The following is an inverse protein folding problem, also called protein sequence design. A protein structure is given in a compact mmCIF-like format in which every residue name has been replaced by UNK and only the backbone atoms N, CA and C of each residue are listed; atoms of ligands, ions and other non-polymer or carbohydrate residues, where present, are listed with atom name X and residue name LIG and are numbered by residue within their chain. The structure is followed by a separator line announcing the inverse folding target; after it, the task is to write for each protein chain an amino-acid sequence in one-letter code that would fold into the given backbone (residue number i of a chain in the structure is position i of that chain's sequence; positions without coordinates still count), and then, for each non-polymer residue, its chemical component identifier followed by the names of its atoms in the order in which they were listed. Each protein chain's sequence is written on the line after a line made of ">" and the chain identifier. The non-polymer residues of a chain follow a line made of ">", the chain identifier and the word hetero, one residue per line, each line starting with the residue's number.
data_IF_187127721999
#
_entry.id   IF_187127721999
#
_cell.length_a   1.000
_cell.length_b   1.000
_cell.length_c   1.000
_cell.angle_alpha   90.00
_cell.angle_beta   90.00
_cell.angle_gamma   90.00
#
_symmetry.space_group_name_H-M   'P 1'
#
loop_
_entity.id
_entity.type
_entity.pdbx_description
1 polymer ?
#
# COMPACT_ATOMS: atom_id res chain seq x y z
N UNK A 1 13.66 23.15 -28.39
CA UNK A 1 13.26 22.27 -27.16
C UNK A 1 13.98 21.18 -26.75
N UNK A 2 13.97 19.93 -28.06
CA UNK A 2 14.07 18.51 -27.87
C UNK A 2 15.41 18.44 -27.39
N UNK A 3 16.84 19.91 -27.80
CA UNK A 3 17.71 19.65 -26.98
C UNK A 3 17.47 20.08 -25.13
N UNK A 4 17.08 21.18 -25.07
CA UNK A 4 16.68 21.38 -24.01
C UNK A 4 16.13 20.42 -22.51
N UNK A 5 15.48 19.31 -23.71
CA UNK A 5 14.67 18.42 -22.56
C UNK A 5 16.14 17.12 -22.96
N UNK A 6 17.05 17.60 -23.48
CA UNK A 6 17.75 16.20 -23.46
C UNK A 6 18.40 16.55 -22.50
N UNK A 7 18.83 17.58 -22.94
CA UNK A 7 19.85 18.10 -21.56
C UNK A 7 19.56 18.02 -19.71
N UNK A 8 18.04 18.51 -19.79
CA UNK A 8 17.21 18.30 -18.30
C UNK A 8 17.41 17.07 -17.98
N UNK A 9 16.64 16.47 -19.24
CA UNK A 9 16.81 14.53 -18.47
C UNK A 9 18.36 13.98 -18.14
N UNK A 10 19.34 14.24 -18.94
CA UNK A 10 20.91 14.12 -18.87
C UNK A 10 21.28 14.59 -17.33
N UNK A 11 20.97 15.83 -17.13
CA UNK A 11 21.43 16.17 -15.22
C UNK A 11 20.59 15.70 -15.07
N UNK A 12 19.35 15.48 -14.70
CA UNK A 12 18.58 15.29 -13.56
C UNK A 12 19.03 13.38 -13.39
N UNK A 13 19.42 12.53 -14.15
CA UNK A 13 20.35 11.06 -14.73
C UNK A 13 21.24 11.07 -13.98
N UNK A 14 22.34 12.05 -14.74
CA UNK A 14 23.73 11.73 -14.21
C UNK A 14 24.25 12.77 -13.12
N UNK A 15 23.57 13.59 -12.74
CA UNK A 15 23.83 14.67 -11.87
C UNK A 15 23.42 14.26 -10.48
N UNK A 16 22.29 14.28 -10.87
CA UNK A 16 21.16 14.23 -9.51
C UNK A 16 20.80 13.03 -9.06
N UNK A 17 20.97 11.85 -10.28
CA UNK A 17 20.82 10.21 -9.77
C UNK A 17 19.36 10.07 -9.72
N UNK A 18 18.53 11.01 -10.44
CA UNK A 18 17.17 10.62 -10.21
C UNK A 18 16.49 8.97 -11.09
N UNK A 19 15.39 8.61 -11.29
CA UNK A 19 15.06 7.51 -11.89
C UNK A 19 14.70 7.61 -13.05
N UNK A 20 14.62 7.23 -14.27
CA UNK A 20 14.13 7.28 -15.29
C UNK A 20 12.53 7.41 -15.23
N UNK A 21 11.81 7.00 -14.51
CA UNK A 21 10.29 7.22 -14.57
C UNK A 21 9.82 8.68 -13.45
N UNK A 22 10.83 9.05 -12.64
CA UNK A 22 11.18 10.22 -11.59
C UNK A 22 11.08 11.39 -12.98
N UNK A 23 12.21 11.52 -13.59
CA UNK A 23 12.52 12.16 -14.92
C UNK A 23 10.98 12.06 -15.95
N UNK A 24 10.81 11.25 -16.32
CA UNK A 24 9.56 10.86 -17.10
C UNK A 24 8.34 11.70 -16.65
N UNK A 25 8.01 11.41 -15.33
CA UNK A 25 6.97 12.54 -14.51
C UNK A 25 6.98 13.71 -14.23
N UNK A 26 8.42 14.50 -14.58
CA UNK A 26 8.65 15.98 -14.51
C UNK A 26 8.31 16.37 -16.24
N UNK A 27 9.41 15.80 -17.10
CA UNK A 27 9.20 15.90 -18.72
C UNK A 27 7.34 16.18 -18.46
N UNK A 28 6.49 14.72 -18.62
CA UNK A 28 5.08 14.83 -18.72
C UNK A 28 4.31 16.20 -18.09
N UNK A 29 4.51 16.85 -16.42
CA UNK A 29 3.92 17.45 -16.19
C UNK A 29 4.21 19.12 -16.39
N UNK A 30 5.81 19.17 -16.83
CA UNK A 30 5.97 20.44 -17.80
C UNK A 30 5.58 20.58 -19.14
N UNK A 31 5.29 19.49 -19.96
CA UNK A 31 4.63 19.31 -21.44
C UNK A 31 3.07 20.01 -21.02
N UNK A 32 2.14 19.79 -19.93
CA UNK A 32 1.11 20.16 -19.70
C UNK A 32 1.31 22.15 -19.25
N UNK A 33 2.09 22.66 -19.11
CA UNK A 33 2.57 24.05 -18.77
C UNK A 33 3.08 24.51 -20.04
N UNK A 34 3.75 24.11 -20.83
CA UNK A 34 3.90 23.99 -22.21
C UNK A 34 3.00 24.61 -22.93
N UNK A 35 1.87 23.31 -22.87
CA UNK A 35 0.70 23.50 -23.77
C UNK A 35 -0.24 24.63 -23.63
N UNK A 36 -0.58 24.59 -21.95
CA UNK A 36 -1.25 25.83 -21.80
C UNK A 36 -0.91 26.75 -22.06
N UNK A 37 0.46 27.56 -22.21
CA UNK A 37 1.02 28.89 -22.36
C UNK A 37 1.31 28.69 -24.02
N UNK A 38 1.50 27.72 -24.77
CA UNK A 38 1.54 27.80 -26.39
C UNK A 38 3.21 28.11 -26.66
N UNK A 39 4.15 27.71 -25.21
CA UNK A 39 5.69 27.91 -25.46
C UNK A 39 5.81 26.76 -26.38
N UNK A 40 6.71 26.97 -27.46
CA UNK A 40 7.08 26.31 -28.70
C UNK A 40 8.71 26.02 -28.29
N UNK A 41 9.69 27.37 -27.83
CA UNK A 41 11.31 27.54 -27.96
C UNK A 41 11.74 27.78 -26.77
N UNK A 42 12.80 27.19 -26.64
CA UNK A 42 13.52 28.07 -25.56
C UNK A 42 13.60 29.15 -24.73
N UNK A 43 13.35 29.60 -25.83
CA UNK A 43 13.44 31.18 -25.59
C UNK A 43 11.75 32.41 -24.90
N UNK A 44 10.84 31.45 -25.89
CA UNK A 44 9.35 31.48 -25.19
C UNK A 44 9.64 31.04 -23.51
N UNK A 45 10.09 30.08 -23.20
CA UNK A 45 10.06 29.49 -22.34
C UNK A 45 10.76 30.66 -20.53
N UNK A 46 12.10 31.09 -21.13
CA UNK A 46 12.84 31.67 -20.71
C UNK A 46 12.09 33.26 -20.87
N UNK A 47 11.25 34.03 -21.35
CA UNK A 47 10.60 34.94 -21.35
C UNK A 47 9.06 34.55 -20.35
N UNK A 48 8.66 33.52 -20.34
CA UNK A 48 7.37 33.41 -19.19
C UNK A 48 7.93 34.30 -17.83
N UNK A 49 6.90 34.37 -17.28
CA UNK A 49 6.56 35.47 -16.00
C UNK A 49 6.29 34.89 -14.87
N UNK A 50 6.50 34.65 -13.35
CA UNK A 50 5.48 34.32 -12.43
C UNK A 50 4.08 34.64 -12.42
N UNK A 51 3.56 35.76 -13.12
CA UNK A 51 2.11 35.44 -13.40
C UNK A 51 1.54 34.39 -14.55
N UNK A 52 2.42 34.05 -15.49
CA UNK A 52 1.94 33.07 -16.23
C UNK A 52 1.73 31.81 -15.64
N UNK A 53 2.61 31.32 -14.39
CA UNK A 53 2.59 30.00 -13.98
C UNK A 53 1.59 30.18 -12.93
N UNK A 54 1.18 31.51 -11.92
CA UNK A 54 0.29 31.54 -11.67
C UNK A 54 -1.31 31.04 -12.17
N UNK A 55 -1.23 32.04 -13.35
CA UNK A 55 -2.71 31.93 -14.08
C UNK A 55 -2.79 30.63 -14.72
N UNK A 56 -1.53 29.54 -14.89
CA UNK A 56 -1.62 28.16 -15.26
C UNK A 56 -2.47 27.54 -14.09
N UNK A 57 -1.88 27.73 -12.79
CA UNK A 57 -2.18 26.81 -11.87
C UNK A 57 -3.07 27.24 -10.95
N UNK A 58 -3.97 28.73 -11.32
CA UNK A 58 -5.22 28.86 -11.56
C UNK A 58 -6.59 28.09 -12.36
N UNK A 59 -5.98 28.18 -13.69
CA UNK A 59 -6.68 27.30 -14.24
C UNK A 59 -7.03 25.68 -14.12
N UNK A 60 -5.85 25.38 -13.60
CA UNK A 60 -5.87 24.01 -12.88
C UNK A 60 -6.60 23.96 -11.99
N UNK A 61 -6.72 24.90 -10.93
CA UNK A 61 -7.64 24.69 -10.01
C UNK A 61 -9.21 24.77 -10.50
N UNK A 62 -9.49 25.47 -10.94
CA UNK A 62 -11.28 25.84 -11.84
C UNK A 62 -11.46 24.60 -12.75
N UNK A 63 -10.24 23.81 -13.35
CA UNK A 63 -10.51 22.19 -13.94
C UNK A 63 -10.91 20.97 -12.87
N UNK A 64 -10.93 21.50 -11.69
CA UNK A 64 -10.54 20.45 -10.37
C UNK A 64 -9.71 19.60 -10.13
N UNK A 65 -8.28 20.34 -10.45
CA UNK A 65 -7.06 19.62 -9.83
C UNK A 65 -6.73 20.48 -8.46
N UNK A 66 -7.00 18.90 -7.68
CA UNK A 66 -6.14 18.82 -5.93
C UNK A 66 -5.03 19.96 -5.93
N UNK A 67 -4.60 20.47 -4.91
CA UNK A 67 -3.65 21.60 -4.34
C UNK A 67 -2.58 20.14 -4.21
N UNK A 68 -2.87 18.97 -3.81
CA UNK A 68 -1.54 17.91 -4.15
C UNK A 68 -1.46 18.01 -5.57
N UNK A 69 -2.13 17.79 -6.51
CA UNK A 69 -1.67 17.40 -7.70
C UNK A 69 -0.89 18.89 -8.55
N UNK A 70 -1.67 20.08 -7.90
CA UNK A 70 -1.30 21.33 -8.43
C UNK A 70 0.16 21.50 -8.00
N UNK A 71 0.88 21.39 -6.70
CA UNK A 71 2.00 21.21 -6.33
C UNK A 71 3.07 20.72 -6.35
N UNK A 72 2.32 19.12 -7.00
CA UNK A 72 3.44 18.16 -8.32
C UNK A 72 3.91 18.72 -9.42
N UNK A 73 2.60 19.38 -9.71
CA UNK A 73 2.80 20.51 -11.49
C UNK A 73 3.78 21.34 -11.27
N UNK A 74 3.06 22.50 -10.08
CA UNK A 74 4.38 23.56 -10.21
C UNK A 74 5.94 23.22 -9.51
N UNK A 75 6.11 21.73 -8.71
CA UNK A 75 7.01 21.17 -8.38
C UNK A 75 8.35 21.28 -9.41
N UNK A 76 7.92 20.34 -10.70
CA UNK A 76 8.13 20.06 -11.94
C UNK A 76 8.42 21.41 -12.81
N UNK A 77 7.77 22.87 -13.33
CA UNK A 77 7.83 23.20 -13.43
C UNK A 77 9.06 24.59 -13.25
N UNK A 78 9.05 24.10 -11.72
CA UNK A 78 10.45 24.80 -10.60
C UNK A 78 11.81 24.13 -10.93
N UNK A 79 11.53 22.79 -11.30
CA UNK A 79 12.82 21.90 -11.94
C UNK A 79 13.66 22.41 -12.96
N UNK A 80 12.45 22.75 -13.88
CA UNK A 80 13.32 22.92 -15.41
C UNK A 80 13.92 24.34 -14.99
N UNK A 81 12.72 25.39 -14.41
CA UNK A 81 13.51 26.94 -14.72
C UNK A 81 15.13 26.84 -13.57
N UNK A 82 14.91 25.43 -12.25
CA UNK A 82 16.18 26.11 -11.79
C UNK A 82 17.15 25.11 -12.76
N UNK A 83 17.40 24.32 -13.89
CA UNK A 83 18.03 24.08 -14.61
C UNK A 83 18.43 25.23 -15.36
N UNK A 84 17.84 25.48 -15.64
CA UNK A 84 17.67 26.92 -16.82
C UNK A 84 18.67 27.99 -16.30
N UNK A 85 18.80 28.48 -14.83
CA UNK A 85 18.99 29.15 -14.30
C UNK A 85 20.66 29.06 -13.61
N UNK A 86 20.44 27.54 -13.26
CA UNK A 86 21.99 27.34 -12.40
C UNK A 86 22.65 26.66 -13.37
N UNK A 87 22.84 25.79 -14.43
CA UNK A 87 23.14 24.78 -15.34
C UNK A 87 23.33 25.71 -16.56
N UNK A 88 22.17 26.43 -17.15
CA UNK A 88 22.42 27.20 -18.37
C UNK A 88 22.55 28.40 -18.35
N UNK A 89 22.86 29.17 -17.40
CA UNK A 89 23.12 30.71 -17.10
C UNK A 89 22.31 31.14 -17.58
N UNK A 90 20.99 31.01 -17.82
CA UNK A 90 20.21 31.90 -18.28
C UNK A 90 19.22 33.10 -17.27
N UNK A 91 19.15 33.51 -17.91
CA UNK A 91 18.33 35.17 -17.22
C UNK A 91 17.04 34.72 -17.03
N UNK A 92 16.10 34.12 -16.17
CA UNK A 92 15.31 34.03 -15.93
C UNK A 92 13.99 35.01 -14.64
N UNK A 93 12.86 34.62 -14.58
CA UNK A 93 12.00 35.34 -13.73
C UNK A 93 12.10 34.82 -12.33
N UNK A 94 13.02 35.05 -11.29
CA UNK A 94 13.28 34.35 -10.30
C UNK A 94 11.89 34.59 -9.32
N UNK A 95 10.87 35.24 -9.62
CA UNK A 95 9.67 35.30 -8.70
C UNK A 95 8.91 34.22 -8.98
N UNK A 96 9.55 33.63 -10.38
CA UNK A 96 8.80 31.96 -10.26
C UNK A 96 9.18 30.65 -9.52
N UNK A 97 10.64 30.91 -8.95
CA UNK A 97 11.24 29.78 -7.94
C UNK A 97 10.63 29.83 -6.58
N UNK A 98 10.00 31.16 -6.41
CA UNK A 98 9.69 32.05 -5.41
C UNK A 98 7.92 31.53 -5.15
N UNK A 99 7.33 30.95 -6.19
CA UNK A 99 5.72 31.31 -5.98
C UNK A 99 5.18 29.54 -4.83
N UNK A 100 4.84 30.13 -3.95
CA UNK A 100 4.20 29.33 -2.75
C UNK A 100 3.51 27.93 -2.89
N UNK A 101 3.52 27.15 -2.43
CA UNK A 101 2.51 25.76 -2.49
C UNK A 101 1.81 25.93 -1.94
N UNK A 102 0.42 25.52 -2.35
CA UNK A 102 -0.53 25.58 -2.25
C UNK A 102 -0.81 24.62 -0.62
N UNK A 103 -1.90 25.52 0.22
CA UNK A 103 -1.50 24.18 1.54
C UNK A 103 -2.57 23.15 1.28
N UNK A 104 -2.06 21.69 1.18
CA UNK A 104 -2.38 20.46 1.62
C UNK A 104 -3.26 20.64 2.64
N UNK A 105 -4.72 19.98 2.56
CA UNK A 105 -5.79 19.78 3.55
C UNK A 105 -5.07 17.92 4.48
N UNK A 106 -4.68 18.05 5.47
CA UNK A 106 -4.22 16.65 6.07
C UNK A 106 -5.84 15.78 5.51
N UNK A 107 -5.90 14.33 5.02
CA UNK A 107 -6.86 13.72 5.19
C UNK A 107 -6.27 12.67 5.77
N UNK A 108 -7.09 12.10 6.95
CA UNK A 108 -6.94 10.72 7.25
C UNK A 108 -6.59 9.97 6.23
N UNK A 109 -5.52 8.58 6.56
CA UNK A 109 -5.64 8.04 5.32
C UNK A 109 -6.42 6.77 5.72
N UNK A 110 -7.60 6.78 5.48
CA UNK A 110 -8.82 5.57 5.43
C UNK A 110 -7.77 4.34 5.38
N UNK A 111 -7.44 3.11 5.97
CA UNK A 111 -6.76 2.30 6.02
C UNK A 111 -7.87 1.27 6.62
N UNK A 112 -7.36 -0.18 5.26
CA UNK A 112 -8.16 -1.59 6.28
C UNK A 112 -7.68 -1.85 7.42
N UNK A 113 -8.68 -2.39 8.39
CA UNK A 113 -7.84 -2.98 9.79
C UNK A 113 -7.46 -4.11 8.94
N UNK A 114 -6.78 -4.56 9.88
CA UNK A 114 -5.90 -6.42 10.11
C UNK A 114 -7.04 -7.23 10.02
N UNK A 115 -8.64 -7.70 10.31
CA UNK A 115 -9.08 -7.90 10.73
C UNK A 115 -10.71 -8.41 9.04
N UNK A 116 -10.60 -7.37 9.01
CA UNK A 116 -11.11 -6.89 7.37
C UNK A 116 -10.13 -7.30 6.10
N UNK A 117 -9.05 -6.87 6.39
CA UNK A 117 -8.15 -7.40 5.27
C UNK A 117 -7.87 -9.32 5.57
N UNK A 118 -7.98 -9.52 6.41
CA UNK A 118 -8.11 -11.11 6.23
C UNK A 118 -9.18 -12.01 5.53
N UNK A 119 -10.70 -11.22 6.01
CA UNK A 119 -12.17 -11.38 5.67
C UNK A 119 -11.75 -11.07 3.86
N UNK A 120 -11.24 -10.08 3.68
CA UNK A 120 -10.99 -9.75 2.20
C UNK A 120 -10.39 -10.37 1.37
N UNK A 121 -9.29 -10.97 1.97
CA UNK A 121 -8.27 -12.25 2.05
C UNK A 121 -8.98 -13.61 1.50
N UNK A 122 -9.90 -14.08 2.30
CA UNK A 122 -10.25 -15.30 2.53
C UNK A 122 -11.56 -15.28 1.52
N UNK A 123 -12.63 -14.18 1.46
CA UNK A 123 -13.70 -13.80 0.11
C UNK A 123 -12.80 -14.01 -1.04
N UNK A 124 -11.74 -13.60 -1.69
CA UNK A 124 -10.88 -13.26 -2.94
C UNK A 124 -10.85 -14.37 -3.19
N UNK A 125 -11.18 -14.84 -4.64
CA UNK A 125 -11.56 -16.55 -4.74
C UNK A 125 -10.47 -16.47 -6.29
N UNK A 126 -9.93 -15.38 -6.84
CA UNK A 126 -8.92 -14.89 -7.80
C UNK A 126 -7.46 -15.83 -7.08
N UNK A 127 -7.03 -16.74 -7.11
CA UNK A 127 -5.86 -16.95 -6.36
C UNK A 127 -4.75 -15.95 -6.74
N UNK A 128 -4.23 -15.77 -7.57
CA UNK A 128 -3.46 -14.39 -8.21
C UNK A 128 -3.75 -13.30 -7.46
N UNK A 129 -4.52 -13.14 -7.28
CA UNK A 129 -4.76 -11.35 -6.49
C UNK A 129 -4.95 -11.68 -5.38
N UNK A 130 -5.39 -12.71 -4.46
CA UNK A 130 -5.07 -13.29 -3.54
C UNK A 130 -3.77 -13.23 -2.65
N UNK A 131 -3.00 -14.16 -3.76
CA UNK A 131 -1.81 -14.02 -3.13
C UNK A 131 -0.58 -12.72 -3.48
N UNK A 132 -1.11 -11.97 -4.35
CA UNK A 132 -0.19 -10.57 -4.21
C UNK A 132 -0.90 -10.28 -3.33
N UNK A 133 -2.17 -9.80 -2.72
CA UNK A 133 -2.42 -9.12 -1.41
C UNK A 133 -2.46 -9.43 -0.25
N UNK A 134 -2.14 -10.82 0.11
CA UNK A 134 -1.31 -11.69 1.32
C UNK A 134 0.16 -11.58 1.36
N UNK A 135 0.63 -11.27 0.27
CA UNK A 135 2.13 -10.69 0.36
C UNK A 135 2.14 -9.28 0.77
N UNK A 136 1.38 -8.56 0.00
CA UNK A 136 1.46 -7.31 0.30
C UNK A 136 1.32 -6.75 1.80
N UNK A 137 0.33 -7.41 2.35
CA UNK A 137 -0.11 -7.34 3.60
C UNK A 137 0.30 -7.83 4.56
N UNK A 138 1.33 -9.23 4.79
CA UNK A 138 1.88 -9.58 5.38
C UNK A 138 3.19 -9.39 5.33
N UNK A 139 3.69 -8.69 4.36
CA UNK A 139 5.44 -8.46 4.05
C UNK A 139 5.44 -6.99 4.46
N UNK A 140 4.44 -5.99 3.84
CA UNK A 140 4.59 -4.48 3.75
C UNK A 140 5.42 -4.09 2.35
N UNK A 141 5.70 -4.94 1.65
CA UNK A 141 6.37 -5.07 0.13
C UNK A 141 5.77 -3.89 -0.64
N UNK A 142 6.13 -2.99 -1.19
CA UNK A 142 5.63 -2.22 -2.57
C UNK A 142 5.39 -3.25 -3.55
N UNK A 143 4.24 -2.81 -4.67
CA UNK A 143 4.08 -3.14 -6.04
C UNK A 143 5.14 -3.59 -6.92
N UNK A 144 6.18 -2.91 -6.93
CA UNK A 144 7.56 -3.18 -7.63
C UNK A 144 8.60 -4.43 -6.93
N UNK A 145 8.38 -3.83 -5.61
CA UNK A 145 8.98 -5.34 -5.01
C UNK A 145 8.43 -6.40 -5.04
N UNK A 146 6.79 -6.40 -4.89
CA UNK A 146 6.41 -7.75 -5.24
C UNK A 146 6.57 -8.18 -6.39
N UNK A 147 6.68 -8.14 -7.28
CA UNK A 147 7.34 -8.40 -9.10
C UNK A 147 7.89 -8.84 -9.32
N UNK A 148 9.71 -8.20 -8.12
CA UNK A 148 10.27 -9.31 -8.29
C UNK A 148 10.64 -10.52 -7.56
N UNK A 149 9.61 -11.01 -6.31
CA UNK A 149 9.39 -12.13 -6.23
C UNK A 149 9.47 -13.08 -6.59
N UNK A 150 10.39 -14.35 -6.53
CA UNK A 150 10.56 -15.40 -7.31
C UNK A 150 9.15 -16.27 -6.78
N UNK A 151 9.18 -17.87 -6.84
CA UNK A 151 9.02 -19.43 -6.42
C UNK A 151 9.67 -19.64 -5.60
N UNK A 152 11.36 -19.63 -6.15
CA UNK A 152 12.29 -20.10 -4.75
C UNK A 152 11.93 -19.29 -3.81
N UNK A 153 12.02 -18.13 -3.87
CA UNK A 153 11.83 -17.10 -2.89
C UNK A 153 10.05 -17.35 -1.62
N UNK A 154 9.65 -18.23 -2.18
CA UNK A 154 8.15 -18.55 -1.40
C UNK A 154 8.83 -20.07 -0.70
N UNK A 155 9.28 -20.79 -1.87
CA UNK A 155 10.02 -22.30 -1.10
C UNK A 155 10.83 -21.99 0.15
N UNK A 156 11.97 -20.84 -0.25
CA UNK A 156 12.80 -20.53 1.49
C UNK A 156 12.02 -19.75 2.00
N UNK A 157 10.81 -18.86 2.50
CA UNK A 157 9.94 -18.70 2.80
C UNK A 157 10.80 -17.07 3.40
N UNK A 158 11.53 -16.81 2.51
CA UNK A 158 11.89 -15.42 2.72
C UNK A 158 12.65 -15.17 1.09
N UNK A 159 12.47 -13.40 1.12
CA UNK A 159 13.07 -12.77 -0.04
C UNK A 159 14.18 -11.94 0.12
N UNK A 160 15.23 -11.38 -0.72
CA UNK A 160 15.93 -10.37 -0.59
C UNK A 160 15.52 -9.54 -1.62
N UNK A 161 15.11 -8.20 -0.61
CA UNK A 161 14.14 -7.23 -1.66
C UNK A 161 15.30 -6.47 -1.95
N UNK A 162 15.12 -5.56 -3.38
CA UNK A 162 16.18 -4.28 -3.30
C UNK A 162 15.16 -3.02 -3.36
N UNK A 163 14.98 -2.07 -2.45
CA UNK A 163 13.96 -0.94 -2.23
C UNK A 163 14.62 0.33 -3.01
N UNK A 164 13.99 1.21 -2.82
CA UNK A 164 13.87 2.88 -3.38
C UNK A 164 15.45 3.24 -3.04
N UNK A 165 16.62 3.84 -3.85
CA UNK A 165 17.65 3.96 -3.71
C UNK A 165 18.80 2.58 -3.58
N UNK A 166 18.40 1.63 -3.61
CA UNK A 166 19.60 0.80 -4.03
C UNK A 166 19.50 0.56 -2.62
N UNK A 167 18.36 -0.08 -1.65
CA UNK A 167 18.58 -0.69 -0.15
C UNK A 167 18.51 -2.10 -0.29
N UNK A 168 18.81 -2.21 0.22
CA UNK A 168 18.51 -4.49 0.01
C UNK A 168 17.50 -4.54 1.49
N UNK A 169 16.60 -5.29 1.69
CA UNK A 169 16.12 -5.99 3.13
C UNK A 169 16.11 -6.80 2.55
N UNK A 170 15.71 -7.90 3.76
CA UNK A 170 15.17 -9.40 3.68
C UNK A 170 13.67 -8.57 4.58
N UNK A 171 13.11 -10.22 3.88
CA UNK A 171 11.85 -9.94 4.12
C UNK A 171 10.90 -11.71 4.92
N UNK A 172 10.74 -11.96 4.85
CA UNK A 172 9.98 -13.39 5.55
C UNK A 172 8.75 -13.38 4.96
N UNK A 173 8.13 -14.42 4.99
CA UNK A 173 6.71 -14.68 4.19
C UNK A 173 6.27 -16.18 5.61
N UNK A 174 5.17 -15.33 6.44
CA UNK A 174 4.59 -16.31 7.50
C UNK A 174 3.82 -17.53 6.53
N UNK A 175 3.81 -18.47 7.01
CA UNK A 175 3.18 -19.89 6.41
C UNK A 175 2.09 -19.99 5.42
N UNK A 176 1.25 -19.17 6.42
CA UNK A 176 0.26 -19.13 5.63
C UNK A 176 -0.01 -18.12 4.46
N UNK A 177 0.95 -17.21 4.54
CA UNK A 177 1.20 -16.73 3.09
C UNK A 177 2.03 -17.38 2.06
N UNK A 178 3.16 -18.65 2.29
CA UNK A 178 3.95 -19.25 1.46
C UNK A 178 2.38 -20.52 1.04
N UNK A 179 1.64 -21.19 1.95
CA UNK A 179 0.33 -21.77 1.56
C UNK A 179 -0.63 -21.43 0.62
N UNK A 180 -0.91 -19.89 0.79
CA UNK A 180 -1.79 -19.23 -0.45
C UNK A 180 -0.88 -19.23 -1.53
N UNK A 181 0.61 -18.78 -1.58
CA UNK A 181 1.24 -18.75 -2.68
C UNK A 181 1.76 -20.07 -3.16
N UNK A 182 1.72 -20.84 -2.60
CA UNK A 182 1.89 -22.27 -2.80
C UNK A 182 0.80 -23.05 -3.94
N UNK A 183 -0.77 -22.65 -3.30
CA UNK A 183 -1.78 -23.06 -4.20
C UNK A 183 -2.50 -22.33 -5.19
N UNK A 184 -1.57 -20.98 -5.43
CA UNK A 184 -1.31 -19.82 -6.99
C UNK A 184 -0.30 -20.74 -8.14
N UNK A 185 0.98 -20.75 -7.56
CA UNK A 185 2.29 -21.27 -7.91
C UNK A 185 1.25 -23.28 -8.75
N UNK A 186 0.60 -23.66 -7.90
CA UNK A 186 0.62 -25.54 -8.43
C UNK A 186 -0.94 -25.08 -9.65
N UNK A 187 -1.66 -24.23 -9.69
CA UNK A 187 -2.82 -24.01 -9.90
C UNK A 187 -2.38 -23.11 -11.38
N UNK A 188 -3.35 -21.57 -10.81
CA UNK A 188 -3.46 -20.60 -12.09
C UNK A 188 -1.76 -20.39 -12.52
N UNK A 189 -0.69 -20.36 -11.99
CA UNK A 189 0.38 -20.30 -12.41
C UNK A 189 1.15 -21.20 -13.41
N UNK A 190 1.04 -22.71 -13.24
CA UNK A 190 1.55 -23.77 -13.25
C UNK A 190 0.52 -23.72 -14.70
N UNK A 191 -0.63 -23.38 -14.84
CA UNK A 191 -1.01 -23.18 -16.28
C UNK A 191 -0.90 -22.16 -17.00
N UNK A 192 -0.49 -20.87 -16.72
CA UNK A 192 -0.25 -19.76 -17.38
C UNK A 192 1.51 -20.44 -18.06
N UNK A 193 2.07 -20.71 -17.23
CA UNK A 193 3.70 -21.45 -17.92
C UNK A 193 3.47 -22.37 -18.68
N UNK A 194 2.59 -23.44 -18.67
CA UNK A 194 1.97 -24.50 -19.31
C UNK A 194 1.82 -23.66 -21.00
N UNK A 195 0.36 -22.91 -21.24
CA UNK A 195 0.23 -22.44 -22.22
C UNK A 195 1.27 -21.71 -23.32
N UNK A 196 1.87 -20.57 -21.83
CA UNK A 196 2.54 -19.85 -22.49
C UNK A 196 4.32 -20.46 -22.62
N UNK A 197 4.85 -21.78 -22.67
CA UNK A 197 5.99 -21.94 -23.06
C UNK A 197 7.29 -21.52 -22.43
N UNK A 198 6.79 -20.91 -20.91
CA UNK A 198 8.00 -19.92 -20.20
C UNK A 198 8.25 -20.66 -19.20
N UNK A 199 8.73 -21.99 -19.30
CA UNK A 199 8.99 -23.46 -18.35
C UNK A 199 9.91 -22.70 -17.48
N UNK A 200 11.17 -21.80 -17.19
CA UNK A 200 12.00 -21.28 -16.52
C UNK A 200 12.02 -20.24 -15.76
N UNK A 201 10.66 -19.31 -16.06
CA UNK A 201 10.47 -18.43 -15.26
C UNK A 201 9.92 -18.73 -13.74
N UNK A 202 10.96 -18.26 -13.05
CA UNK A 202 10.78 -18.00 -11.42
C UNK A 202 9.78 -17.22 -10.78
N UNK A 203 9.57 -16.18 -11.72
CA UNK A 203 9.12 -14.82 -10.94
C UNK A 203 7.35 -15.00 -10.75
N UNK A 204 7.20 -15.15 -9.06
CA UNK A 204 5.70 -15.53 -8.88
C UNK A 204 4.55 -14.94 -9.75
N UNK A 205 4.53 -13.57 -10.04
CA UNK A 205 3.65 -12.79 -10.33
C UNK A 205 3.62 -12.45 -11.71
N UNK A 206 2.87 -13.47 -12.32
CA UNK A 206 2.54 -13.28 -14.13
C UNK A 206 1.30 -13.15 -14.08
N UNK A 207 0.96 -12.54 -15.58
CA UNK A 207 0.14 -12.26 -15.65
C UNK A 207 -0.51 -13.51 -17.01
N UNK A 208 -2.07 -13.14 -17.57
CA UNK A 208 -2.41 -14.79 -18.48
C UNK A 208 -1.93 -14.73 -19.82
N UNK A 209 -0.69 -13.93 -20.10
CA UNK A 209 0.21 -13.99 -21.41
C UNK A 209 1.61 -14.50 -20.55
N UNK A 210 2.10 -14.71 -19.76
CA UNK A 210 3.09 -15.26 -19.33
C UNK A 210 3.99 -14.20 -18.46
N UNK A 211 3.76 -12.86 -18.88
CA UNK A 211 4.22 -11.69 -18.51
C UNK A 211 4.49 -10.86 -16.89
N UNK A 212 5.46 -10.33 -16.52
CA UNK A 212 5.66 -9.95 -15.05
C UNK A 212 4.06 -9.14 -15.32
N UNK A 213 2.94 -9.20 -14.10
CA UNK A 213 2.04 -8.88 -13.96
C UNK A 213 2.15 -7.03 -13.96
N UNK A 214 1.31 -6.34 -14.59
CA UNK A 214 1.38 -5.14 -14.87
C UNK A 214 0.60 -4.34 -13.32
N UNK A 215 0.71 -3.63 -13.04
CA UNK A 215 0.22 -2.70 -11.65
C UNK A 215 -0.99 -2.45 -12.02
N UNK A 216 -1.31 -1.76 -13.23
CA UNK A 216 -2.93 -1.00 -13.21
C UNK A 216 -3.71 -2.64 -13.21
N UNK A 217 -3.20 -3.44 -13.67
CA UNK A 217 -4.38 -4.53 -13.66
C UNK A 217 -4.43 -5.30 -12.15
N UNK A 218 -3.30 -5.32 -11.72
CA UNK A 218 -3.63 -5.78 -10.05
C UNK A 218 -4.34 -5.03 -9.30
N UNK A 219 -4.62 -3.60 -9.84
CA UNK A 219 -4.82 -2.69 -9.05
C UNK A 219 -6.43 -2.58 -8.72
N UNK A 220 -6.91 -2.99 -10.30
CA UNK A 220 -8.05 -3.11 -11.09
C UNK A 220 -8.32 -4.29 -10.53
N UNK A 221 -8.13 -5.57 -10.36
CA UNK A 221 -8.56 -6.63 -9.90
C UNK A 221 -8.54 -6.55 -8.62
N UNK A 222 -7.96 -6.03 -7.88
CA UNK A 222 -8.00 -5.83 -6.25
C UNK A 222 -8.87 -5.12 -6.18
N UNK A 223 -9.30 -3.97 -6.91
CA UNK A 223 -10.93 -2.80 -6.27
C UNK A 223 -11.74 -3.95 -6.91
N UNK A 224 -12.00 -4.74 -7.83
CA UNK A 224 -12.94 -5.36 -8.46
C UNK A 224 -13.27 -6.37 -7.59
N UNK A 225 -12.14 -7.03 -6.57
CA UNK A 225 -12.90 -7.62 -5.45
C UNK A 225 -13.29 -7.51 -3.94
N UNK A 226 -12.60 -5.94 -3.63
CA UNK A 226 -12.62 -5.40 -2.50
C UNK A 226 -14.33 -4.42 -2.85
N UNK A 227 -14.81 -4.31 -3.74
CA UNK A 227 -16.23 -3.57 -4.22
C UNK A 227 -17.23 -5.07 -4.08
N UNK A 228 -16.45 -6.40 -4.65
CA UNK A 228 -17.72 -7.26 -4.55
C UNK A 228 -17.86 -7.87 -2.70
N UNK A 229 -16.60 -7.66 -2.14
CA UNK A 229 -16.53 -7.83 -0.72
C UNK A 229 -17.35 -6.77 0.06
N UNK A 230 -17.61 -5.44 -0.01
CA UNK A 230 -17.96 -4.19 0.07
C UNK A 230 -19.31 -4.47 0.15
N UNK A 231 -20.05 -5.13 -1.18
CA UNK A 231 -21.39 -5.29 -1.63
C UNK A 231 -22.04 -6.52 -1.33
N UNK A 232 -21.28 -7.27 -0.33
CA UNK A 232 -21.85 -8.41 0.08
C UNK A 232 -22.80 -8.34 1.20
N UNK A 233 -23.90 -8.90 1.36
CA UNK A 233 -24.68 -8.69 2.37
C UNK A 233 -24.63 -9.10 3.78
N UNK A 234 -23.03 -9.39 4.13
CA UNK A 234 -22.38 -9.58 5.55
C UNK A 234 -21.79 -7.88 5.45
N UNK A 235 -21.39 -7.27 4.81
CA UNK A 235 -21.26 -6.24 4.90
C UNK A 235 -21.62 -5.18 4.72
N UNK A 236 -23.13 -4.69 4.55
CA UNK A 236 -24.15 -3.25 4.09
C UNK A 236 -23.95 -2.61 5.03
N UNK A 237 -23.09 -1.17 4.76
CA UNK A 237 -23.29 -0.26 5.17
C UNK A 237 -21.81 0.03 5.77
N UNK A 238 -20.42 -0.51 5.31
CA UNK A 238 -19.57 0.12 5.24
C UNK A 238 -19.34 0.87 4.47
N UNK A 239 -18.09 1.82 4.60
CA UNK A 239 -17.91 3.17 4.10
C UNK A 239 -17.26 2.84 2.67
N UNK A 240 -17.34 3.57 1.18
CA UNK A 240 -16.46 2.90 0.10
C UNK A 240 -15.20 3.17 -0.25
N UNK A 241 -14.49 2.42 1.22
CA UNK A 241 -13.32 2.32 1.47
C UNK A 241 -11.98 1.84 -0.07
N UNK A 242 -13.55 0.73 -0.78
CA UNK A 242 -12.54 0.22 -2.22
C UNK A 242 -12.46 1.23 -2.86
N UNK A 243 -13.13 2.34 -3.02
CA UNK A 243 -12.47 3.23 -4.39
C UNK A 243 -11.66 3.73 -4.37
N UNK A 244 -10.69 3.63 -3.62
CA UNK A 244 -9.34 4.02 -2.96
C UNK A 244 -8.38 2.90 -3.02
N UNK A 245 -8.85 1.46 -2.61
CA UNK A 245 -7.93 0.45 -2.21
C UNK A 245 -7.16 0.39 -3.62
N UNK A 246 -5.35 -0.19 -2.83
CA UNK A 246 -4.70 -0.01 -3.73
C UNK A 246 -3.58 -1.05 -3.03
N UNK A 247 -2.59 -1.44 -3.72
CA UNK A 247 -1.25 -1.84 -3.22
C UNK A 247 -0.77 -1.04 -2.32
N UNK A 248 -0.60 -0.09 -2.54
CA UNK A 248 -0.25 1.03 -1.51
C UNK A 248 -0.85 1.25 -0.23
N UNK A 249 -2.56 1.07 -0.30
CA UNK A 249 -3.19 1.31 0.44
C UNK A 249 -3.57 -0.27 1.93
N UNK A 250 -3.21 -1.43 1.23
CA UNK A 250 -2.57 -2.67 1.51
C UNK A 250 -1.70 -2.62 2.09
N UNK A 251 -0.36 -1.70 1.72
CA UNK A 251 0.62 -1.92 2.74
C UNK A 251 0.79 -0.85 3.89
N UNK A 252 -0.05 0.15 3.47
CA UNK A 252 -0.40 1.06 4.96
C UNK A 252 -1.11 0.27 5.98
N UNK A 253 -2.23 -0.96 5.34
CA UNK A 253 -2.80 -1.42 7.09
C UNK A 253 -1.75 -2.34 7.16
N UNK A 254 -0.86 -2.77 6.40
CA UNK A 254 0.17 -3.70 7.29
C UNK A 254 1.00 -2.96 7.98
N UNK A 255 1.65 -1.57 8.01
CA UNK A 255 2.08 -0.52 8.85
C UNK A 255 1.65 -0.73 10.36
N UNK A 256 -0.09 -0.09 10.08
CA UNK A 256 -0.65 0.07 11.01
C UNK A 256 -1.33 -1.19 11.99
N UNK A 257 -0.87 -1.95 11.28
CA UNK A 257 -1.59 -3.60 11.93
C UNK A 257 -0.52 -3.71 12.60
N UNK A 258 0.88 -3.49 12.32
CA UNK A 258 2.22 -3.81 12.84
C UNK A 258 2.33 -2.82 14.37
N UNK A 259 1.87 -1.48 14.00
CA UNK A 259 1.78 -0.55 15.36
C UNK A 259 1.09 -1.28 16.25
N UNK A 260 -0.37 -1.59 16.03
CA UNK A 260 -1.28 -2.39 16.87
C UNK A 260 -0.97 -3.51 17.45
N UNK A 261 0.04 -4.00 17.07
CA UNK A 261 0.43 -5.32 17.48
C UNK A 261 1.65 -5.08 18.23
N UNK A 262 1.88 -3.58 18.88
CA UNK A 262 2.91 -3.33 19.86
C UNK A 262 4.34 -2.76 19.26
N UNK A 263 4.78 -3.24 18.19
CA UNK A 263 5.50 -3.15 17.04
C UNK A 263 6.32 -1.74 17.42
N UNK A 264 7.29 -1.10 17.56
CA UNK A 264 8.07 0.10 17.49
C UNK A 264 7.81 0.55 16.45
N UNK A 265 7.67 1.75 16.11
CA UNK A 265 8.04 2.47 14.32
C UNK A 265 8.94 2.61 13.72
N UNK A 266 10.25 2.17 14.70
CA UNK A 266 11.40 2.14 13.84
C UNK A 266 11.30 0.74 12.93
N UNK A 267 10.80 -0.72 13.90
CA UNK A 267 11.15 -1.55 13.29
C UNK A 267 10.22 -1.17 12.28
N UNK A 268 8.75 -1.29 12.37
CA UNK A 268 7.72 -1.00 11.40
C UNK A 268 8.64 -0.16 10.11
N UNK A 269 9.44 0.73 10.45
CA UNK A 269 9.92 1.33 9.40
C UNK A 269 11.00 0.94 8.51
N UNK A 270 11.83 0.33 9.31
CA UNK A 270 12.75 -0.54 8.84
C UNK A 270 11.97 -1.71 7.81
N UNK A 271 11.16 -2.60 8.37
CA UNK A 271 10.15 -3.53 7.83
C UNK A 271 9.85 -2.91 6.36
N UNK A 272 9.21 -2.03 6.55
CA UNK A 272 8.57 -1.58 5.18
C UNK A 272 9.90 -0.54 4.52
N UNK A 273 11.22 -0.78 4.65
CA UNK A 273 11.87 0.07 3.94
C UNK A 273 11.81 1.61 3.36
N UNK A 274 11.28 1.97 4.97
CA UNK A 274 10.66 4.25 4.75
C UNK A 274 12.22 4.57 5.02
N UNK A 275 12.67 5.20 3.68
CA UNK A 275 13.88 5.99 3.68
C UNK A 275 13.89 7.17 5.24
N UNK A 276 12.83 7.73 5.57
CA UNK A 276 12.21 8.57 6.27
C UNK A 276 11.23 8.43 7.49
N UNK A 277 11.74 8.84 8.32
CA UNK A 277 10.71 8.62 9.94
C UNK A 277 9.57 9.51 9.76
N UNK A 278 9.33 10.45 8.43
CA UNK A 278 8.19 11.48 8.84
C UNK A 278 7.08 10.47 7.89
N UNK A 279 7.31 9.71 7.06
CA UNK A 279 6.60 8.83 6.26
C UNK A 279 6.09 7.37 7.33
N UNK A 280 6.86 6.84 7.98
CA UNK A 280 6.17 6.34 9.16
C UNK A 280 5.30 6.73 10.42
N UNK A 281 5.52 8.20 10.46
CA UNK A 281 4.64 8.65 11.06
C UNK A 281 3.11 9.14 10.72
N UNK A 282 3.39 9.24 9.51
CA UNK A 282 1.85 8.88 9.13
C UNK A 282 0.36 7.94 9.64
N UNK A 283 1.26 6.75 10.41
CA UNK A 283 0.73 5.67 10.68
C UNK A 283 0.24 5.64 12.55
N UNK A 284 1.39 6.79 12.66
CA UNK A 284 1.11 6.93 14.20
C UNK A 284 -0.31 8.01 14.31
N UNK A 285 -1.44 7.18 14.54
CA UNK A 285 -2.26 8.20 14.96
C UNK A 285 -2.36 8.89 16.36
N UNK A 286 -3.19 9.49 16.86
CA UNK A 286 -3.18 10.78 17.95
C UNK A 286 -3.02 9.89 19.48
N UNK A 287 -2.48 10.41 19.89
CA UNK A 287 -2.55 9.87 21.42
C UNK A 287 -3.35 9.84 22.29
N UNK A 288 -4.46 10.37 21.49
CA UNK A 288 -5.52 9.77 22.26
C UNK A 288 -5.81 8.32 21.50
N UNK A 289 -5.32 7.84 20.03
CA UNK A 289 -5.96 6.49 19.81
C UNK A 289 -5.19 5.34 20.29
N UNK A 290 -3.87 5.64 20.80
CA UNK A 290 -2.97 4.82 21.35
C UNK A 290 -3.27 4.35 23.12
N UNK A 291 -3.95 5.54 23.69
CA UNK A 291 -4.60 5.66 24.98
C UNK A 291 -6.09 4.61 24.67
N UNK A 292 -6.84 4.87 23.68
CA UNK A 292 -7.78 4.09 23.18
C UNK A 292 -7.15 2.19 23.32
N UNK A 293 -6.54 2.08 22.28
CA UNK A 293 -5.84 0.90 22.23
C UNK A 293 -5.41 0.22 23.18
N UNK A 294 -4.89 1.00 24.17
CA UNK A 294 -4.29 0.05 25.79
C UNK A 294 -5.20 0.23 26.36
N UNK A 295 -6.51 0.79 26.02
CA UNK A 295 -7.86 0.60 27.08
C UNK A 295 -8.40 -0.62 26.41
N UNK A 296 -8.14 -1.09 24.93
CA UNK A 296 -8.97 -1.78 24.07
C UNK A 296 -7.94 -3.49 24.54
N UNK A 297 -6.79 -3.11 24.78
CA UNK A 297 -6.22 -4.41 24.62
C UNK A 297 -6.13 -5.01 26.10
N UNK A 298 -6.23 -4.37 27.32
CA UNK A 298 -6.42 -4.72 28.34
C UNK A 298 -7.53 -5.40 28.84
N UNK A 299 -8.53 -5.18 28.15
CA UNK A 299 -9.81 -5.74 28.19
C UNK A 299 -9.71 -7.34 27.00
N UNK A 300 -9.09 -7.11 26.37
CA UNK A 300 -8.62 -8.30 25.24
C UNK A 300 -8.10 -9.30 25.78
N UNK A 301 -6.83 -8.82 27.08
CA UNK A 301 -5.89 -10.15 27.95
C UNK A 301 -7.20 -10.75 28.59
N UNK A 302 -7.54 -9.73 29.83
CA UNK A 302 -8.94 -10.70 30.46
C UNK A 302 -9.47 -11.31 29.79
N UNK A 303 -10.31 -11.27 28.73
CA UNK A 303 -11.05 -12.18 28.06
C UNK A 303 -10.15 -12.89 27.25
N UNK A 304 -8.71 -13.21 27.15
CA UNK A 304 -7.76 -14.24 27.07
C UNK A 304 -7.35 -15.07 28.28
N UNK A 305 -7.70 -14.19 29.25
CA UNK A 305 -7.40 -15.04 30.46
C UNK A 305 -8.72 -15.95 31.12
N UNK A 306 -9.44 -14.86 31.08
CA UNK A 306 -11.33 -15.93 31.50
C UNK A 306 -11.37 -17.19 29.99
N UNK A 307 -11.06 -17.39 28.65
CA UNK A 307 -11.29 -18.22 27.98
C UNK A 307 -9.92 -19.35 28.16
N UNK A 308 -9.01 -18.96 28.65
CA UNK A 308 -7.34 -19.92 29.13
C UNK A 308 -7.96 -20.64 30.30
N UNK A 309 -8.62 -19.57 31.14
CA UNK A 309 -9.50 -20.17 32.54
C UNK A 309 -9.79 -21.23 32.22
N UNK A 310 -11.22 -20.76 31.29
CA UNK A 310 -12.58 -21.68 30.78
C UNK A 310 -11.85 -23.02 30.18
N UNK A 311 -10.73 -22.90 29.13
CA UNK A 311 -10.48 -24.14 28.46
C UNK A 311 -9.68 -25.04 29.72
N UNK A 312 -8.83 -24.77 30.30
CA UNK A 312 -8.56 -25.46 31.88
C UNK A 312 -9.28 -26.35 32.35
N UNK A 313 -10.46 -25.22 32.78
CA UNK A 313 -11.40 -25.80 33.33
C UNK A 313 -12.34 -26.92 32.72
N UNK A 314 -12.41 -26.77 31.10
CA UNK A 314 -13.12 -27.83 30.13
C UNK A 314 -12.10 -28.97 30.25
N UNK A 315 -11.03 -28.51 30.09
CA UNK A 315 -9.93 -30.09 30.45
C UNK A 315 -9.98 -31.02 31.87
N UNK A 316 -10.02 -30.26 32.83
CA UNK A 316 -10.08 -30.34 33.99
C UNK A 316 -11.32 -31.63 34.06
N UNK A 317 -12.55 -31.13 33.46
CA UNK A 317 -13.40 -31.69 33.69
C UNK A 317 -13.54 -33.32 32.58
N UNK A 318 -13.14 -33.00 31.48
CA UNK A 318 -12.72 -34.08 30.69
C UNK A 318 -11.69 -35.24 31.32
N UNK A 319 -10.93 -34.99 32.33
CA UNK A 319 -10.01 -35.76 32.76
C UNK A 319 -10.51 -36.17 34.10
N UNK A 320 -11.42 -35.67 34.74
CA UNK A 320 -12.35 -36.53 35.79
C UNK A 320 -13.58 -36.85 36.22
N UNK A 321 -13.38 -38.23 36.10
CA UNK A 321 -14.77 -38.76 35.48
C UNK A 321 -16.17 -38.53 36.97
N UNK A 322 -15.31 -38.32 38.12
CA UNK A 322 -16.57 -37.95 39.32
C UNK A 322 -17.27 -36.16 39.40
N UNK A 323 -15.72 -35.44 38.35
CA UNK A 323 -16.79 -34.33 38.20
C UNK A 323 -17.29 -34.49 36.58
N UNK A 324 -17.05 -35.13 35.93
CA UNK A 324 -18.30 -34.77 34.91
C UNK A 324 -20.00 -35.30 35.31
N UNK A 325 -19.64 -36.16 36.25
CA UNK A 325 -21.28 -36.60 36.69
C UNK A 325 -22.37 -35.99 37.50
N UNK A 326 -21.33 -35.49 38.08
CA UNK A 326 -21.78 -33.93 38.96
C UNK A 326 -22.08 -32.93 38.22
N UNK A 327 -21.26 -32.38 37.32
CA UNK A 327 -21.96 -31.32 35.99
C UNK A 327 -23.44 -32.21 35.52
N UNK A 328 -23.22 -33.57 34.90
CA UNK A 328 -23.89 -33.85 34.18
C UNK A 328 -25.56 -34.20 35.38
N UNK A 329 -25.39 -34.38 36.61
CA UNK A 329 -26.49 -34.17 37.67
C UNK A 329 -26.83 -32.93 37.39
N UNK A 330 -26.01 -32.04 37.78
CA UNK A 330 -26.67 -30.64 38.01
C UNK A 330 -27.34 -30.37 36.85
N UNK A 331 -27.23 -30.05 35.30
CA UNK A 331 -27.68 -30.07 34.63
C UNK A 331 -29.46 -30.78 33.45
N UNK A 332 -29.00 -31.91 34.61
CA UNK A 332 -30.51 -32.56 34.36
C UNK A 332 -31.79 -32.47 35.19
N UNK A 333 -30.92 -31.69 36.50
CA UNK A 333 -32.13 -31.62 37.14
C UNK A 333 -32.53 -30.29 36.80
N UNK A 334 -31.60 -29.31 35.63
CA UNK A 334 -32.56 -27.90 35.57
C UNK A 334 -33.50 -27.97 33.98
N UNK A 335 -33.43 -29.24 33.48
CA UNK A 335 -34.09 -29.80 32.32
C UNK A 335 -35.83 -30.32 32.76
N UNK A 336 -35.93 -30.23 34.40
CA UNK A 336 -37.34 -31.20 34.73
C UNK A 336 -38.28 -29.92 35.49
N UNK A 337 -37.25 -28.71 35.92
CA UNK A 337 -38.00 -28.07 36.53
C UNK A 337 -38.89 -26.86 35.30
N UNK A 338 -39.32 -27.19 34.09
CA UNK A 338 -39.61 -25.94 33.36
C UNK A 338 -40.90 -26.59 32.69
N UNK A 339 -41.38 -27.81 33.09
CA UNK A 339 -42.87 -28.85 32.42
C UNK A 339 -43.96 -28.61 33.50
N UNK A 340 -43.71 -27.83 34.61
CA UNK A 340 -44.79 -27.52 36.07
C UNK A 340 -44.70 -26.00 35.99
N UNK A 341 -45.39 -25.09 35.64
CA UNK A 341 -46.46 -24.54 35.26
C UNK A 341 -47.04 -23.77 33.83
#
# INVERSE_FOLDING_TARGET
>A
MEELFKGFKDYKTKIEGKSQNSIDQYVYRIQSFLEYNNIKTKEDLISMKSSNIKNWLSSLADNGNSERSRNTKLTAVKEIYKYLKEELKEQIDEDILRIPFAKVPKRESKYLDGDTAQELLAFTKDSRVKTGMAIIFATGVRFCELIQITCTDIENGYANIIGKGNKERQIYFPLWVQEIARQFMESKRAEIVKKNGKQNNDILMLNDNGNILIRRNFEYSMKSWARKFNNHPLHEGEIDWWEHFSPHKLRHSFGTDQLRKGNDIATVRDEMGHSSIATTNNYSHSSQDRVRMAMLDEKNEEKRAEEKEMELLLKKLMENKDLRDKVRDMIGDDQNGKDKE
#
